data_IF_442868749810
#
_entry.id   IF_442868749810
#
_cell.length_a   1.000
_cell.length_b   1.000
_cell.length_c   1.000
_cell.angle_alpha   90.00
_cell.angle_beta   90.00
_cell.angle_gamma   90.00
#
_symmetry.space_group_name_H-M   'P 1'
#
loop_
_entity.id
_entity.type
_entity.pdbx_description
1 polymer ?
#
# COMPACT_ATOMS: atom_id res chain seq x y z
N UNK A 1 -13.84 40.56 17.23
CA UNK A 1 -13.61 39.52 17.72
C UNK A 1 -14.24 37.90 16.49
N UNK A 2 -13.14 37.21 15.72
CA UNK A 2 -13.76 36.26 14.49
C UNK A 2 -12.65 35.17 15.24
N UNK A 3 -13.90 34.18 14.77
CA UNK A 3 -12.96 32.69 15.99
C UNK A 3 -12.92 32.36 14.14
N UNK A 4 -11.40 31.34 14.19
CA UNK A 4 -10.92 30.97 13.08
C UNK A 4 -11.21 29.22 13.04
N UNK A 5 -11.81 28.75 11.54
CA UNK A 5 -12.01 27.28 11.91
C UNK A 5 -10.54 26.54 11.92
N UNK A 6 -11.11 25.20 12.14
CA UNK A 6 -9.96 24.55 12.14
C UNK A 6 -9.03 23.93 11.21
N UNK A 7 -10.20 24.03 9.78
CA UNK A 7 -9.48 23.90 8.68
C UNK A 7 -8.40 24.95 8.01
N UNK A 8 -8.74 26.33 8.98
CA UNK A 8 -7.83 27.34 8.44
C UNK A 8 -6.74 27.40 9.18
N UNK A 9 -6.47 26.47 10.12
CA UNK A 9 -5.37 26.73 11.21
C UNK A 9 -4.13 26.16 10.57
N UNK A 10 -4.32 24.96 9.57
CA UNK A 10 -3.61 24.09 8.87
C UNK A 10 -3.14 24.74 7.61
N UNK A 11 -1.98 25.07 7.29
CA UNK A 11 -1.68 25.46 5.91
C UNK A 11 -0.39 24.82 5.42
N UNK A 12 -0.10 23.80 4.71
CA UNK A 12 0.72 23.48 4.05
C UNK A 12 1.43 23.66 2.51
N UNK A 13 2.37 23.30 2.61
CA UNK A 13 3.59 23.59 1.30
C UNK A 13 4.91 22.28 1.43
N UNK A 14 4.48 22.02 0.02
CA UNK A 14 5.33 21.11 -0.55
C UNK A 14 6.41 22.17 -0.93
N UNK A 15 7.69 21.43 -0.64
CA UNK A 15 9.04 22.65 -1.05
C UNK A 15 9.29 21.43 -2.44
N UNK A 16 9.57 23.08 -2.69
CA UNK A 16 10.08 22.75 -4.08
C UNK A 16 10.87 23.43 -4.45
N UNK A 17 12.08 23.52 -5.60
CA UNK A 17 13.27 24.42 -5.71
C UNK A 17 12.78 25.49 -6.35
N UNK A 18 11.74 26.15 -7.03
CA UNK A 18 10.67 26.61 -7.69
C UNK A 18 10.29 28.15 -6.66
N UNK A 19 10.10 27.29 -5.53
CA UNK A 19 9.22 27.83 -4.16
C UNK A 19 10.14 29.29 -4.01
N UNK A 20 9.46 30.77 -3.84
CA UNK A 20 10.31 32.20 -3.62
C UNK A 20 10.20 32.37 -2.05
N UNK A 21 11.07 33.07 -1.58
CA UNK A 21 11.07 34.12 0.03
C UNK A 21 9.47 34.87 0.02
N UNK A 22 9.28 35.17 -1.01
CA UNK A 22 7.47 36.21 -1.18
C UNK A 22 6.69 34.97 -1.02
N UNK A 23 6.75 34.05 -1.50
CA UNK A 23 5.75 33.02 -1.59
C UNK A 23 5.24 32.82 -0.10
N UNK A 24 6.55 32.33 0.62
CA UNK A 24 6.85 32.08 2.04
C UNK A 24 6.14 32.85 3.32
N UNK A 25 6.84 34.60 2.49
CA UNK A 25 7.16 35.52 3.85
C UNK A 25 5.54 36.81 3.34
N UNK A 26 5.93 37.10 2.09
CA UNK A 26 5.18 37.60 1.64
C UNK A 26 6.16 38.89 0.59
N UNK A 27 5.75 39.55 -0.29
CA UNK A 27 6.46 40.66 -0.92
C UNK A 27 5.66 42.39 -1.11
N UNK A 28 6.15 43.19 -1.55
CA UNK A 28 5.65 43.98 -1.75
C UNK A 28 4.63 43.89 -3.16
N UNK A 29 3.29 44.33 -3.30
CA UNK A 29 2.36 44.11 -4.50
C UNK A 29 2.74 45.59 -5.63
N UNK A 30 3.34 45.35 -6.53
CA UNK A 30 3.45 46.57 -7.44
C UNK A 30 2.06 47.33 -7.82
N UNK A 31 1.08 46.11 -8.01
CA UNK A 31 0.22 46.26 -8.96
C UNK A 31 -0.99 47.05 -8.24
N UNK A 32 -0.80 46.89 -6.71
CA UNK A 32 -1.88 46.95 -5.74
C UNK A 32 -1.52 48.81 -5.45
N UNK A 33 0.15 48.86 -5.84
CA UNK A 33 0.72 50.60 -5.22
C UNK A 33 0.41 51.30 -6.19
N UNK A 34 0.17 50.66 -7.73
CA UNK A 34 0.31 51.43 -8.19
C UNK A 34 -1.37 51.87 -8.88
N UNK A 35 -2.15 50.28 -8.51
CA UNK A 35 -3.59 51.02 -8.39
C UNK A 35 -4.42 52.21 -7.26
N UNK A 36 -4.05 51.91 -6.19
CA UNK A 36 -4.10 52.56 -5.38
C UNK A 36 -3.62 54.10 -4.99
N UNK A 37 -2.47 54.56 -6.05
CA UNK A 37 -1.78 55.55 -5.78
C UNK A 37 -0.84 55.96 -4.61
N UNK A 38 -0.70 54.72 -4.17
CA UNK A 38 0.32 54.55 -2.29
C UNK A 38 1.48 54.67 -3.00
N UNK A 39 2.61 55.22 -2.20
CA UNK A 39 4.10 54.90 -2.65
C UNK A 39 4.21 53.50 -2.35
N UNK A 40 5.58 52.95 -3.00
CA UNK A 40 5.95 51.40 -3.03
C UNK A 40 6.21 51.21 -1.52
N UNK A 41 6.10 52.10 -0.66
CA UNK A 41 6.35 52.12 1.25
C UNK A 41 5.30 51.90 1.73
N UNK A 42 4.11 51.97 0.91
CA UNK A 42 2.67 51.63 2.15
C UNK A 42 2.70 50.54 2.27
N UNK A 43 2.03 50.14 3.64
CA UNK A 43 1.76 49.16 3.90
C UNK A 43 0.63 48.35 3.64
N UNK A 44 -0.08 49.28 2.93
CA UNK A 44 -1.52 48.65 2.16
C UNK A 44 -1.10 47.62 1.03
N UNK A 45 0.32 47.65 0.49
CA UNK A 45 0.73 47.36 -0.84
C UNK A 45 1.09 46.09 -0.42
N UNK A 46 1.54 45.71 0.62
CA UNK A 46 2.09 44.01 1.79
C UNK A 46 0.76 43.23 1.27
N UNK A 47 1.81 42.37 0.15
CA UNK A 47 1.24 41.08 -0.45
C UNK A 47 1.39 40.07 1.07
N UNK A 48 0.89 39.49 1.91
CA UNK A 48 1.36 38.35 3.04
C UNK A 48 1.47 36.67 2.21
N UNK A 49 2.80 36.51 2.76
CA UNK A 49 2.89 35.22 2.11
C UNK A 49 2.05 34.08 2.57
N UNK A 50 2.45 32.91 2.32
CA UNK A 50 1.83 31.78 3.13
C UNK A 50 2.18 31.30 4.64
N UNK A 51 3.14 32.04 5.19
CA UNK A 51 3.47 31.61 6.71
C UNK A 51 2.79 33.05 7.54
N UNK A 52 2.78 33.89 7.16
CA UNK A 52 1.86 35.00 7.64
C UNK A 52 0.54 35.06 8.35
N UNK A 53 0.13 33.98 7.09
CA UNK A 53 -1.49 33.81 6.70
C UNK A 53 -1.89 32.39 7.81
N UNK A 54 -0.33 31.74 7.98
CA UNK A 54 -0.74 30.59 8.92
C UNK A 54 -0.30 31.06 11.12
N UNK A 55 -0.31 32.16 10.48
CA UNK A 55 -0.56 32.86 12.62
C UNK A 55 -1.41 32.35 13.13
N UNK A 56 -1.19 31.75 14.29
CA UNK A 56 -1.82 31.12 15.27
C UNK A 56 -2.36 30.05 14.55
N UNK A 57 -1.65 28.94 14.23
CA UNK A 57 -1.98 27.73 13.42
C UNK A 57 -0.45 27.10 13.35
N UNK A 58 -1.34 26.11 12.64
CA UNK A 58 0.32 25.00 11.57
C UNK A 58 0.83 25.50 10.75
N UNK A 59 1.95 25.81 10.19
CA UNK A 59 2.84 25.47 8.96
C UNK A 59 3.56 24.40 8.95
N UNK A 60 3.05 23.63 7.81
CA UNK A 60 3.52 22.71 7.28
C UNK A 60 4.60 22.42 6.42
N UNK A 61 5.60 21.87 6.07
CA UNK A 61 6.68 21.80 5.17
C UNK A 61 7.47 20.52 4.65
N UNK A 62 6.43 20.10 3.75
CA UNK A 62 7.13 18.68 3.07
C UNK A 62 7.97 18.91 2.34
N UNK A 63 9.05 17.75 2.27
CA UNK A 63 10.22 17.30 1.97
C UNK A 63 11.07 18.91 1.88
N UNK A 64 11.50 19.10 3.01
CA UNK A 64 12.27 20.64 3.70
C UNK A 64 13.84 20.23 3.50
N UNK A 65 14.43 19.37 2.36
CA UNK A 65 15.57 19.24 1.52
C UNK A 65 15.53 19.95 0.12
N UNK A 66 14.37 19.35 -0.22
CA UNK A 66 14.09 20.05 -1.46
C UNK A 66 14.25 21.72 -1.57
N UNK A 67 13.74 21.95 -0.23
CA UNK A 67 13.71 23.53 -0.11
C UNK A 67 14.92 24.56 -0.84
N UNK A 68 14.98 25.41 -1.38
CA UNK A 68 16.49 26.36 -1.56
C UNK A 68 17.21 27.00 -0.25
N UNK A 69 18.05 26.55 -0.27
CA UNK A 69 18.69 27.02 1.18
C UNK A 69 18.75 28.64 1.53
N UNK A 70 18.69 29.24 0.87
CA UNK A 70 18.06 30.17 0.86
C UNK A 70 16.85 31.03 1.87
N UNK A 71 16.00 30.44 1.37
CA UNK A 71 14.82 30.16 2.12
C UNK A 71 14.87 29.18 3.22
N UNK A 72 15.53 28.34 3.84
CA UNK A 72 15.48 27.66 4.84
C UNK A 72 16.28 28.72 5.76
N UNK A 73 17.38 29.70 5.51
CA UNK A 73 18.30 30.48 6.12
C UNK A 73 16.87 31.59 6.81
N UNK A 74 15.78 31.98 5.72
CA UNK A 74 14.57 32.90 5.87
C UNK A 74 13.69 32.34 7.16
N UNK A 75 13.70 30.88 7.25
CA UNK A 75 12.80 30.26 8.47
C UNK A 75 13.98 30.44 9.89
N UNK A 76 14.64 30.21 9.71
CA UNK A 76 15.76 29.85 10.89
C UNK A 76 15.72 31.61 11.61
N UNK A 77 15.79 32.27 10.63
CA UNK A 77 15.22 33.93 11.77
C UNK A 77 13.63 34.08 12.28
N UNK A 78 12.97 33.55 11.26
CA UNK A 78 11.65 33.35 12.32
C UNK A 78 11.56 32.03 12.95
N UNK A 79 12.37 30.83 13.27
CA UNK A 79 12.44 30.16 14.49
C UNK A 79 12.91 30.59 15.39
N UNK A 80 14.13 31.84 15.39
CA UNK A 80 14.70 32.22 16.13
C UNK A 80 14.40 33.62 17.05
N UNK A 81 13.69 34.54 16.23
CA UNK A 81 13.40 35.40 16.44
C UNK A 81 11.85 36.02 17.08
N UNK A 82 11.34 34.83 16.28
CA UNK A 82 9.82 34.61 16.46
C UNK A 82 9.38 36.06 15.70
N UNK A 83 9.57 36.83 14.58
CA UNK A 83 9.18 38.04 13.54
C UNK A 83 9.90 37.27 12.11
N UNK A 84 8.69 38.13 11.63
CA UNK A 84 9.53 38.08 9.79
C UNK A 84 9.17 39.69 9.55
N UNK A 85 10.65 39.72 8.70
CA UNK A 85 10.41 41.05 7.88
C UNK A 85 10.17 41.15 6.75
N UNK A 86 9.00 42.21 6.21
CA UNK A 86 8.95 41.91 4.72
C UNK A 86 9.80 42.67 3.97
N UNK A 87 10.57 42.57 3.05
CA UNK A 87 11.25 42.92 2.26
C UNK A 87 10.68 44.47 1.69
N UNK A 88 11.13 45.11 1.75
CA UNK A 88 10.87 46.90 1.37
C UNK A 88 10.41 47.90 2.42
N UNK A 89 9.96 47.05 3.71
CA UNK A 89 8.85 47.81 4.67
C UNK A 89 9.99 47.55 5.90
N UNK A 90 9.87 48.65 6.59
CA UNK A 90 10.50 48.37 7.85
C UNK A 90 9.57 47.75 8.85
N UNK A 91 8.57 47.15 8.76
CA UNK A 91 7.72 46.21 9.22
C UNK A 91 7.84 44.68 10.17
N UNK A 92 8.19 44.94 11.47
CA UNK A 92 8.38 43.41 11.86
C UNK A 92 6.76 42.46 12.25
N UNK A 93 6.03 42.07 11.37
CA UNK A 93 5.41 41.10 12.40
C UNK A 93 5.60 39.84 13.03
N UNK A 94 5.47 39.99 14.59
CA UNK A 94 5.35 39.04 15.44
C UNK A 94 4.39 37.76 14.85
N UNK A 95 4.75 36.33 14.79
CA UNK A 95 4.25 35.28 14.48
C UNK A 95 4.20 34.20 15.73
N UNK A 96 3.01 33.78 16.04
CA UNK A 96 2.76 32.58 16.71
C UNK A 96 2.29 31.76 15.71
N UNK A 97 3.36 30.42 15.28
CA UNK A 97 3.38 29.84 14.59
C UNK A 97 4.23 28.35 15.56
N UNK A 98 3.08 27.06 15.20
CA UNK A 98 4.13 25.86 14.95
C UNK A 98 4.24 25.21 14.08
N UNK A 99 5.47 24.93 13.32
CA UNK A 99 6.15 24.64 12.32
C UNK A 99 6.31 23.27 12.35
N UNK A 100 6.20 22.45 11.53
CA UNK A 100 6.22 21.48 11.13
C UNK A 100 6.98 21.11 9.84
N UNK A 101 8.06 19.92 9.77
CA UNK A 101 8.76 19.43 8.41
C UNK A 101 8.70 17.99 8.30
N UNK A 102 8.45 17.68 7.31
CA UNK A 102 8.93 16.66 6.65
C UNK A 102 10.01 16.66 5.66
N UNK A 103 10.55 15.76 5.82
CA UNK A 103 12.03 15.26 5.07
C UNK A 103 12.15 13.54 4.90
N UNK A 104 12.55 13.31 4.04
CA UNK A 104 13.03 11.72 3.83
C UNK A 104 14.79 11.67 3.88
N UNK A 105 15.15 10.72 5.05
CA UNK A 105 16.76 10.97 5.26
C UNK A 105 16.88 10.45 4.12
N UNK A 106 17.04 9.77 2.80
CA UNK A 106 17.34 9.80 1.94
C UNK A 106 17.95 10.47 1.15
N UNK A 107 17.42 11.82 1.17
CA UNK A 107 17.25 12.90 0.18
C UNK A 107 18.50 13.80 0.75
N UNK A 108 18.81 13.44 2.11
CA UNK A 108 19.98 14.19 2.24
C UNK A 108 21.37 14.15 1.53
N UNK A 109 21.43 13.14 0.88
CA UNK A 109 22.28 12.37 0.06
C UNK A 109 22.33 13.17 -1.36
N UNK A 110 21.26 13.53 -1.81
CA UNK A 110 21.22 13.61 -3.38
C UNK A 110 20.51 14.77 -3.46
N UNK A 111 19.38 15.40 -2.79
CA UNK A 111 18.70 16.84 -2.65
C UNK A 111 19.05 17.53 -1.51
N UNK A 112 19.55 18.87 -1.70
CA UNK A 112 19.53 19.56 -0.46
C UNK A 112 19.68 19.10 0.88
N UNK A 113 20.88 19.67 1.43
CA UNK A 113 21.23 19.10 2.85
C UNK A 113 20.53 20.29 3.74
N UNK A 114 19.50 19.93 4.78
CA UNK A 114 18.61 20.84 5.62
C UNK A 114 20.45 21.54 6.31
N UNK A 115 19.83 22.69 6.60
CA UNK A 115 21.08 23.78 7.34
C UNK A 115 20.99 23.44 8.42
N UNK A 116 22.26 22.92 8.92
CA UNK A 116 22.52 23.04 10.17
C UNK A 116 21.81 23.83 11.44
N UNK A 117 21.95 25.00 11.14
CA UNK A 117 21.44 26.27 11.86
C UNK A 117 19.70 26.23 11.73
N UNK A 118 19.30 25.63 11.31
CA UNK A 118 17.98 25.39 11.03
C UNK A 118 17.64 24.20 11.98
N UNK A 119 18.08 23.41 11.24
CA UNK A 119 18.38 22.07 12.05
C UNK A 119 18.37 21.64 13.85
N UNK A 120 19.34 22.86 14.20
CA UNK A 120 19.79 22.85 15.62
C UNK A 120 18.46 23.88 16.49
N UNK A 121 17.42 24.00 15.78
CA UNK A 121 16.31 24.89 16.35
C UNK A 121 14.56 24.09 16.04
N UNK A 122 15.13 22.66 15.42
CA UNK A 122 13.87 21.61 15.87
C UNK A 122 13.74 21.02 16.91
N UNK A 123 12.66 21.34 17.66
CA UNK A 123 12.47 21.31 19.11
C UNK A 123 12.13 19.23 19.65
N UNK A 124 12.01 18.68 18.33
CA UNK A 124 11.79 17.42 18.53
C UNK A 124 11.81 16.88 16.85
N UNK A 125 12.68 15.97 17.16
CA UNK A 125 12.64 14.83 15.82
C UNK A 125 11.70 13.45 15.70
N UNK A 126 11.53 13.35 15.13
CA UNK A 126 10.22 12.04 15.38
C UNK A 126 10.51 11.33 13.99
N UNK A 127 11.19 10.39 14.17
CA UNK A 127 11.23 8.98 13.19
C UNK A 127 10.03 7.75 12.76
N UNK A 128 9.72 8.22 12.00
CA UNK A 128 8.26 7.47 11.22
C UNK A 128 8.77 6.06 10.78
N UNK A 129 7.84 5.23 10.75
CA UNK A 129 7.78 4.38 9.82
C UNK A 129 6.57 3.57 9.41
N UNK A 130 6.54 2.35 8.89
CA UNK A 130 5.78 2.03 8.54
C UNK A 130 5.11 0.49 9.62
N UNK A 131 3.75 0.84 9.59
CA UNK A 131 3.47 -0.55 10.59
C UNK A 131 4.13 -1.50 10.54
N UNK A 132 4.55 -1.97 11.82
CA UNK A 132 5.16 -3.43 12.62
C UNK A 132 4.03 -4.18 12.87
N UNK A 133 3.31 -4.40 13.00
CA UNK A 133 1.96 -5.23 12.97
C UNK A 133 0.60 -5.50 12.00
N UNK A 134 0.67 -6.17 11.93
CA UNK A 134 -0.65 -6.86 11.04
C UNK A 134 -1.83 -6.39 10.72
N UNK A 135 -2.43 -6.27 12.21
CA UNK A 135 -3.85 -6.22 12.45
C UNK A 135 -3.94 -4.45 12.55
N UNK A 136 -2.28 -3.60 13.23
CA UNK A 136 -2.36 -2.42 13.24
C UNK A 136 -2.60 -1.94 11.40
N UNK A 137 -1.97 -2.69 10.69
CA UNK A 137 -1.55 -2.16 9.07
C UNK A 137 -2.86 -2.56 8.35
N UNK A 138 -4.12 -3.73 8.71
CA UNK A 138 -5.21 -3.74 8.32
C UNK A 138 -6.00 -2.08 8.74
N UNK A 139 -6.25 -1.76 9.86
CA UNK A 139 -6.83 -0.73 10.71
C UNK A 139 -7.16 0.48 9.48
N UNK A 140 -5.36 0.52 8.84
CA UNK A 140 -5.04 1.71 8.60
C UNK A 140 -5.64 1.80 6.94
N UNK A 141 -5.48 0.55 6.27
CA UNK A 141 -5.55 0.06 4.86
C UNK A 141 -7.54 -0.32 4.81
N UNK A 142 -8.34 -0.02 5.83
CA UNK A 142 -9.60 -0.09 5.72
C UNK A 142 -9.83 1.09 5.95
N UNK A 143 -9.52 2.06 6.70
CA UNK A 143 -9.75 3.57 6.97
C UNK A 143 -9.56 4.64 5.97
N UNK A 144 -8.51 4.20 5.18
CA UNK A 144 -7.85 5.08 3.76
C UNK A 144 -8.61 4.01 2.38
N UNK A 145 -8.66 2.89 2.14
CA UNK A 145 -9.30 2.21 1.16
C UNK A 145 -10.76 2.84 0.76
N UNK A 146 -10.74 3.04 -0.41
CA UNK A 146 -12.31 3.42 -0.57
C UNK A 146 -13.04 1.97 -1.36
N UNK A 147 -13.40 1.50 -0.21
CA UNK A 147 -14.26 -0.09 -0.61
C UNK A 147 -15.76 0.32 -0.34
N UNK A 148 -16.16 1.59 0.54
CA UNK A 148 -17.77 1.60 0.72
C UNK A 148 -18.22 2.66 -0.90
N UNK A 149 -18.47 2.11 -1.87
CA UNK A 149 -19.16 2.22 -2.75
C UNK A 149 -20.58 2.32 -3.17
N UNK A 150 -20.85 3.29 -3.81
CA UNK A 150 -22.80 3.71 -3.84
C UNK A 150 -23.51 2.30 -4.47
N UNK A 151 -24.64 1.83 -3.36
CA UNK A 151 -24.98 0.76 -4.11
C UNK A 151 -24.44 -0.38 -3.90
N UNK A 152 -23.26 -0.69 -3.25
CA UNK A 152 -22.60 -1.63 -3.46
C UNK A 152 -22.04 -2.54 -1.83
N UNK A 153 -22.90 -1.28 -0.67
CA UNK A 153 -21.97 -1.13 0.34
C UNK A 153 -22.84 -2.89 1.12
N UNK A 154 -24.02 -3.30 1.13
CA UNK A 154 -24.91 -3.98 1.30
C UNK A 154 -24.45 -5.73 0.75
N UNK A 155 -23.82 -5.76 -0.47
CA UNK A 155 -23.69 -6.86 -1.13
C UNK A 155 -22.21 -7.36 -1.12
N UNK A 156 -21.21 -6.15 -0.33
CA UNK A 156 -20.03 -6.34 -0.81
C UNK A 156 -19.48 -6.94 1.04
N UNK A 157 -18.90 -8.41 0.61
CA UNK A 157 -18.30 -8.88 1.69
C UNK A 157 -17.10 -9.18 1.43
N UNK A 158 -15.95 -8.74 1.90
CA UNK A 158 -14.62 -8.97 2.19
C UNK A 158 -14.00 -10.08 2.98
N UNK A 159 -13.84 -11.09 2.86
CA UNK A 159 -13.41 -12.28 4.31
C UNK A 159 -12.31 -11.56 4.46
N UNK A 160 -12.43 -11.76 5.76
CA UNK A 160 -11.03 -11.52 7.35
C UNK A 160 -9.44 -12.14 6.28
N UNK A 161 -9.57 -13.12 6.08
CA UNK A 161 -7.77 -13.66 5.48
C UNK A 161 -7.63 -12.94 4.22
N UNK A 162 -8.51 -12.51 3.84
CA UNK A 162 -8.22 -11.87 2.54
C UNK A 162 -7.41 -10.43 2.84
N UNK A 163 -8.06 -9.58 3.47
CA UNK A 163 -7.34 -8.58 4.03
C UNK A 163 -6.16 -8.86 4.54
N UNK A 164 -6.29 -9.61 5.55
CA UNK A 164 -4.73 -10.08 6.26
C UNK A 164 -3.65 -10.67 4.87
N UNK A 165 -4.08 -11.26 3.62
CA UNK A 165 -3.15 -11.78 3.05
C UNK A 165 -3.13 -10.63 2.30
N UNK A 166 -3.91 -10.01 2.02
CA UNK A 166 -3.16 -8.36 1.37
C UNK A 166 -2.34 -7.49 2.00
N UNK A 167 -2.92 -7.01 3.18
CA UNK A 167 -1.84 -6.34 4.26
C UNK A 167 -0.09 -7.44 3.88
N UNK A 168 -0.45 -8.78 4.23
CA UNK A 168 0.45 -9.64 4.66
C UNK A 168 1.81 -9.33 3.32
N UNK A 169 1.40 -8.80 1.81
CA UNK A 169 2.11 -8.88 1.04
C UNK A 169 2.62 -7.81 0.91
N UNK A 170 2.43 -6.86 1.48
CA UNK A 170 3.43 -5.60 1.83
C UNK A 170 4.42 -5.82 2.97
N UNK A 171 4.18 -6.87 4.24
CA UNK A 171 4.71 -6.74 4.81
C UNK A 171 6.20 -8.30 4.29
N UNK A 172 6.01 -8.94 3.82
CA UNK A 172 6.36 -10.03 2.77
C UNK A 172 8.06 -8.97 1.58
N UNK A 173 6.94 -8.14 1.30
CA UNK A 173 8.03 -7.17 -0.21
C UNK A 173 8.68 -6.41 0.49
N UNK A 174 8.32 -6.11 2.05
CA UNK A 174 9.63 -4.64 2.79
C UNK A 174 10.39 -5.87 3.25
N UNK A 175 10.81 -7.06 3.72
CA UNK A 175 11.50 -8.16 4.08
C UNK A 175 12.32 -8.78 2.90
N UNK A 176 11.79 -8.38 1.46
CA UNK A 176 12.50 -9.46 0.15
C UNK A 176 13.59 -8.63 -0.21
N UNK A 177 14.29 -9.05 -0.35
CA UNK A 177 15.61 -8.65 -0.50
C UNK A 177 15.39 -8.15 -2.48
N UNK A 178 14.98 -8.41 -3.10
CA UNK A 178 14.86 -8.27 -4.18
C UNK A 178 13.73 -6.88 -4.75
N UNK A 179 13.19 -6.55 -3.65
CA UNK A 179 12.51 -5.44 -3.40
C UNK A 179 13.67 -4.21 -2.67
N UNK A 180 13.77 -2.78 -3.46
CA UNK A 180 14.05 -1.81 -2.38
C UNK A 180 14.02 -1.51 -1.39
N UNK A 181 14.80 -1.93 0.15
CA UNK A 181 14.77 -1.80 1.27
C UNK A 181 14.16 -0.69 1.96
N UNK A 182 14.74 0.16 1.04
CA UNK A 182 14.02 1.68 1.81
C UNK A 182 13.11 2.82 1.60
N UNK A 183 13.02 2.61 0.25
CA UNK A 183 11.45 2.96 -0.61
C UNK A 183 10.74 2.14 -1.37
N UNK A 184 11.01 0.94 -1.23
CA UNK A 184 10.33 0.00 -2.40
C UNK A 184 8.62 -0.39 -2.12
N UNK A 185 8.36 0.01 -0.65
CA UNK A 185 7.01 -0.37 -0.68
C UNK A 185 5.99 0.62 0.88
N UNK A 186 5.52 1.41 0.51
CA UNK A 186 4.79 2.49 0.91
C UNK A 186 3.25 1.43 1.38
N UNK A 187 2.58 2.23 2.75
CA UNK A 187 1.67 1.90 2.87
C UNK A 187 0.21 2.05 1.96
N UNK A 188 0.29 3.08 0.91
CA UNK A 188 -0.34 2.67 -0.47
C UNK A 188 -0.28 1.57 -1.24
N UNK A 189 0.18 0.49 -1.48
CA UNK A 189 0.11 -0.90 -2.11
C UNK A 189 -1.18 -1.65 -1.40
N UNK A 190 -0.80 -2.05 0.00
CA UNK A 190 -2.40 -2.40 0.37
C UNK A 190 -3.17 -1.68 0.03
N UNK A 191 -3.92 -0.52 0.51
CA UNK A 191 -4.73 0.41 0.08
C UNK A 191 -5.22 0.02 -1.73
N UNK A 192 -4.18 -0.04 -2.22
CA UNK A 192 -4.24 0.17 -3.96
C UNK A 192 -5.09 -1.34 -4.35
N UNK A 193 -4.21 -2.48 -3.62
CA UNK A 193 -4.41 -4.00 -4.22
C UNK A 193 -6.03 -4.04 -3.69
N UNK A 194 -6.11 -3.74 -2.53
CA UNK A 194 -7.67 -4.20 -2.07
C UNK A 194 -8.33 -3.57 -2.88
N UNK A 195 -8.47 -2.45 -2.96
CA UNK A 195 -9.53 -1.50 -3.88
C UNK A 195 -9.31 -2.09 -5.43
N UNK A 196 -8.40 -2.86 -6.01
CA UNK A 196 -8.04 -3.58 -7.25
C UNK A 196 -8.80 -4.91 -7.15
N UNK A 197 -8.43 -5.55 -5.82
CA UNK A 197 -9.13 -6.89 -6.08
C UNK A 197 -10.94 -6.73 -5.22
N UNK A 198 -11.46 -5.62 -4.97
CA UNK A 198 -12.35 -5.09 -4.56
C UNK A 198 -13.16 -5.17 -6.06
N UNK A 199 -12.56 -3.91 -6.80
CA UNK A 199 -13.07 -4.15 -8.46
C UNK A 199 -13.01 -4.93 -9.51
N UNK A 200 -12.42 -5.59 -9.30
CA UNK A 200 -12.58 -7.08 -10.03
C UNK A 200 -13.26 -8.26 -9.32
N UNK A 201 -13.83 -8.47 -8.30
CA UNK A 201 -14.86 -9.08 -7.96
C UNK A 201 -15.99 -8.61 -8.30
N UNK A 202 -16.17 -7.32 -8.15
CA UNK A 202 -17.70 -6.54 -8.50
C UNK A 202 -17.53 -6.66 -10.01
N UNK A 203 -16.48 -6.49 -11.14
CA UNK A 203 -16.33 -7.03 -12.41
C UNK A 203 -17.31 -8.51 -12.53
N UNK A 204 -16.49 -9.30 -11.81
CA UNK A 204 -17.07 -10.91 -11.89
C UNK A 204 -18.31 -10.76 -11.76
N UNK A 205 -18.81 -10.27 -10.57
CA UNK A 205 -20.65 -10.45 -10.09
C UNK A 205 -21.30 -9.81 -11.26
N UNK A 206 -20.62 -8.33 -11.55
CA UNK A 206 -21.72 -8.04 -12.83
C UNK A 206 -21.51 -8.50 -14.14
N UNK A 207 -20.83 -9.14 -14.59
CA UNK A 207 -20.37 -10.30 -15.76
C UNK A 207 -21.45 -11.75 -15.28
N UNK A 208 -21.29 -12.06 -14.01
CA UNK A 208 -21.87 -13.62 -13.69
C UNK A 208 -23.20 -13.00 -13.03
N UNK A 209 -23.52 -12.23 -13.10
CA UNK A 209 -24.67 -11.82 -12.25
C UNK A 209 -25.18 -11.95 -11.08
N UNK A 210 -24.09 -12.40 -9.83
CA UNK A 210 -24.30 -12.73 -8.88
C UNK A 210 -25.02 -11.53 -7.99
N UNK A 211 -25.54 -11.77 -7.16
CA UNK A 211 -26.17 -10.51 -6.12
C UNK A 211 -24.95 -10.47 -5.06
N UNK A 212 -24.44 -11.13 -4.54
CA UNK A 212 -23.03 -10.87 -3.48
C UNK A 212 -21.56 -10.72 -4.09
N UNK A 213 -21.32 -9.75 -3.74
CA UNK A 213 -19.59 -9.49 -3.91
C UNK A 213 -18.82 -10.15 -3.14
N UNK A 214 -18.04 -11.15 -3.26
CA UNK A 214 -17.33 -11.81 -2.73
C UNK A 214 -15.74 -11.64 -2.97
N UNK A 215 -15.05 -10.85 -2.72
CA UNK A 215 -12.97 -11.21 -3.63
C UNK A 215 -12.53 -12.46 -2.84
N UNK A 216 -11.96 -12.92 -3.92
CA UNK A 216 -11.30 -14.27 -4.01
C UNK A 216 -9.53 -13.96 -3.76
N UNK A 217 -8.75 -15.35 -3.64
CA UNK A 217 -7.42 -15.04 -3.82
C UNK A 217 -6.98 -14.76 -5.57
N UNK A 218 -8.06 -15.22 -6.68
CA UNK A 218 -7.94 -14.74 -7.76
C UNK A 218 -7.90 -13.94 -8.15
N UNK A 219 -8.85 -12.91 -7.54
CA UNK A 219 -8.89 -11.12 -7.16
C UNK A 219 -7.48 -10.52 -6.94
N UNK A 220 -6.64 -11.12 -6.00
CA UNK A 220 -5.51 -10.40 -5.53
C UNK A 220 -4.38 -10.39 -6.58
N UNK A 221 -4.58 -12.00 -7.59
CA UNK A 221 -4.00 -11.90 -8.62
C UNK A 221 -4.34 -11.24 -9.93
N UNK A 222 -5.31 -10.81 -9.76
CA UNK A 222 -5.59 -9.75 -10.82
C UNK A 222 -4.90 -8.07 -10.34
N UNK A 223 -5.02 -8.09 -9.16
CA UNK A 223 -4.58 -6.53 -8.89
C UNK A 223 -3.07 -6.70 -9.36
N UNK A 224 -2.46 -7.59 -9.77
CA UNK A 224 -0.61 -7.39 -9.91
C UNK A 224 -0.35 -5.80 -10.37
N UNK A 225 -1.26 -5.55 -11.87
CA UNK A 225 -0.48 -4.45 -11.91
C UNK A 225 -0.71 -2.84 -11.16
N UNK A 226 -1.73 -3.31 -10.09
CA UNK A 226 -1.96 -2.13 -8.98
C UNK A 226 -0.58 -1.97 -8.28
N UNK A 227 0.22 -3.40 -7.86
CA UNK A 227 1.37 -3.98 -7.46
C UNK A 227 3.00 -3.47 -8.07
N UNK A 228 2.77 -3.81 -9.46
CA UNK A 228 4.08 -3.55 -9.53
C UNK A 228 4.22 -2.23 -9.88
N UNK A 229 3.40 -1.04 -10.28
CA UNK A 229 3.75 0.06 -10.21
C UNK A 229 3.63 1.11 -8.80
N UNK A 230 4.45 0.10 -7.97
CA UNK A 230 4.49 0.71 -6.41
C UNK A 230 5.72 -0.07 -5.72
N UNK A 231 5.93 -0.63 -6.45
CA UNK A 231 7.80 -1.62 -6.17
C UNK A 231 8.52 -1.23 -6.58
N UNK A 232 9.37 -0.59 -5.91
CA UNK A 232 10.89 -0.37 -6.61
C UNK A 232 11.41 -1.50 -6.38
N UNK A 233 12.19 -2.22 -7.01
CA UNK A 233 13.18 -3.30 -7.60
C UNK A 233 14.74 -2.77 -7.31
N UNK A 234 15.47 -3.90 -6.77
CA UNK A 234 16.74 -3.92 -6.66
C UNK A 234 17.27 -4.39 -8.05
N UNK A 235 18.28 -4.36 -8.51
CA UNK A 235 18.82 -4.95 -9.95
C UNK A 235 18.43 -6.51 -10.05
N UNK A 236 18.84 -7.09 -9.11
CA UNK A 236 18.25 -8.58 -8.43
C UNK A 236 16.88 -8.80 -9.19
N UNK A 237 15.85 -8.16 -8.56
CA UNK A 237 14.92 -8.43 -8.42
C UNK A 237 14.32 -7.40 -10.32
N UNK A 238 15.12 -6.16 -10.82
CA UNK A 238 14.75 -5.73 -11.99
C UNK A 238 14.98 -6.90 -13.09
N UNK A 239 16.04 -8.08 -12.81
CA UNK A 239 16.18 -9.12 -13.92
C UNK A 239 14.94 -10.65 -13.60
N UNK A 240 14.52 -10.53 -12.35
CA UNK A 240 13.10 -11.27 -12.77
C UNK A 240 12.29 -11.32 -13.23
N UNK A 241 11.82 -9.52 -13.02
CA UNK A 241 10.84 -8.33 -13.37
C UNK A 241 9.82 -8.66 -12.39
N UNK A 242 8.98 -7.31 -12.08
CA UNK A 242 8.19 -7.37 -11.00
C UNK A 242 7.05 -8.14 -11.06
N UNK A 243 6.05 -8.53 -12.22
CA UNK A 243 5.62 -9.14 -12.02
C UNK A 243 5.25 -10.50 -11.51
N UNK A 244 6.92 -11.28 -11.96
CA UNK A 244 6.44 -12.76 -11.01
C UNK A 244 7.40 -12.37 -9.44
N UNK A 245 7.96 -11.11 -9.23
CA UNK A 245 8.02 -10.74 -7.66
C UNK A 245 6.90 -11.11 -6.91
N UNK A 246 5.81 -9.77 -7.84
CA UNK A 246 4.24 -9.80 -7.48
C UNK A 246 3.31 -11.25 -6.58
N UNK A 247 4.12 -12.12 -8.39
CA UNK A 247 2.91 -13.50 -8.10
C UNK A 247 3.88 -14.59 -6.61
N UNK A 248 5.25 -14.15 -6.48
CA UNK A 248 6.01 -15.08 -5.45
C UNK A 248 5.46 -14.24 -4.10
N UNK A 249 5.12 -12.91 -3.68
CA UNK A 249 4.53 -12.54 -2.69
C UNK A 249 3.95 -12.11 -2.07
N UNK A 250 2.49 -12.90 -3.54
CA UNK A 250 0.95 -13.27 -3.21
C UNK A 250 1.62 -14.56 -2.66
N UNK A 251 2.43 -15.44 -3.44
CA UNK A 251 2.51 -16.78 -2.70
C UNK A 251 2.67 -16.98 -1.57
N UNK A 252 3.52 -16.01 -0.77
CA UNK A 252 4.08 -16.34 0.31
C UNK A 252 3.64 -15.76 1.37
N UNK A 253 2.76 -14.61 1.09
CA UNK A 253 1.23 -13.62 1.66
C UNK A 253 0.35 -14.82 2.38
N UNK A 254 0.13 -15.45 1.00
CA UNK A 254 -1.37 -16.72 1.24
C UNK A 254 -0.10 -17.58 2.12
N UNK A 255 0.55 -18.04 1.93
CA UNK A 255 1.26 -19.16 2.82
C UNK A 255 1.43 -18.96 4.51
N UNK A 256 1.97 -17.58 4.31
CA UNK A 256 2.06 -17.02 6.16
C UNK A 256 0.47 -17.02 7.19
N UNK A 257 -0.14 -16.50 6.24
CA UNK A 257 -1.74 -16.53 6.49
C UNK A 257 -3.08 -17.59 6.61
N UNK A 258 -2.30 -18.46 5.86
CA UNK A 258 -2.82 -19.92 5.76
C UNK A 258 -2.21 -20.85 6.87
N UNK A 259 -0.91 -20.55 7.19
CA UNK A 259 -0.45 -21.54 8.70
C UNK A 259 -1.17 -20.96 9.82
N UNK A 260 -1.48 -19.53 9.60
CA UNK A 260 -2.11 -18.92 11.20
C UNK A 260 -3.59 -19.36 11.08
N UNK A 261 -4.33 -19.24 10.06
CA UNK A 261 -5.61 -19.92 10.04
C UNK A 261 -5.90 -21.29 10.36
N UNK A 262 -4.98 -22.41 9.71
CA UNK A 262 -5.11 -23.97 9.70
C UNK A 262 -4.14 -24.89 10.58
N UNK A 263 -3.45 -24.19 11.51
CA UNK A 263 -2.75 -24.74 12.35
C UNK A 263 -3.22 -26.12 13.26
N UNK A 264 -2.96 -27.54 12.47
CA UNK A 264 -3.26 -28.68 12.82
C UNK A 264 -4.56 -29.11 12.24
N UNK A 265 -5.34 -28.37 11.25
CA UNK A 265 -6.11 -29.05 10.69
C UNK A 265 -5.57 -29.83 9.25
N UNK A 266 -6.06 -30.97 9.05
CA UNK A 266 -5.38 -31.83 7.80
C UNK A 266 -6.09 -32.23 6.91
N UNK A 267 -5.50 -31.49 5.54
CA UNK A 267 -5.83 -31.34 4.05
C UNK A 267 -5.58 -32.86 2.74
N UNK A 268 -4.66 -34.07 4.08
CA UNK A 268 -3.99 -34.74 3.37
C UNK A 268 -5.11 -35.55 2.09
N UNK A 269 -6.53 -36.00 2.49
CA UNK A 269 -7.45 -35.97 1.05
C UNK A 269 -7.43 -35.20 0.11
N UNK A 270 -7.32 -33.82 0.23
CA UNK A 270 -7.31 -32.88 -0.56
C UNK A 270 -6.19 -32.94 -1.17
N UNK A 271 -4.93 -33.15 -0.98
CA UNK A 271 -3.55 -33.38 -1.55
C UNK A 271 -3.71 -34.76 -2.10
N UNK A 272 -3.63 -35.76 -1.53
CA UNK A 272 -4.11 -37.40 -2.37
C UNK A 272 -4.80 -36.66 -3.68
N UNK A 273 -6.05 -36.56 -3.41
CA UNK A 273 -6.74 -36.27 -4.60
C UNK A 273 -6.12 -35.16 -5.96
N UNK A 274 -5.25 -34.55 -5.88
CA UNK A 274 -4.53 -34.00 -6.86
C UNK A 274 -3.25 -35.01 -7.08
N UNK A 275 -2.82 -35.73 -6.32
CA UNK A 275 -1.52 -36.61 -6.25
C UNK A 275 -1.68 -37.95 -7.39
N UNK A 276 -3.38 -38.25 -7.51
CA UNK A 276 -3.79 -39.21 -8.32
C UNK A 276 -3.67 -38.68 -9.68
N UNK A 277 -3.60 -37.33 -9.76
CA UNK A 277 -3.10 -36.94 -11.26
C UNK A 277 -4.42 -35.97 -11.80
N UNK A 278 -5.49 -35.47 -10.90
CA UNK A 278 -6.70 -34.68 -11.25
C UNK A 278 -6.03 -33.05 -11.00
N UNK A 279 -6.31 -32.45 -11.86
CA UNK A 279 -6.68 -31.29 -11.75
C UNK A 279 -7.92 -30.23 -11.28
N UNK A 280 -7.34 -29.20 -10.93
CA UNK A 280 -8.59 -28.23 -10.65
C UNK A 280 -8.42 -26.82 -11.00
N UNK A 281 -9.46 -26.24 -12.32
CA UNK A 281 -8.87 -25.20 -12.80
C UNK A 281 -10.21 -24.19 -12.25
N UNK A 282 -9.91 -22.83 -11.60
CA UNK A 282 -10.86 -22.09 -10.94
C UNK A 282 -11.02 -20.83 -11.80
N UNK A 283 -11.64 -20.27 -12.87
CA UNK A 283 -11.38 -19.21 -13.42
C UNK A 283 -11.42 -17.79 -12.92
N UNK A 284 -10.96 -16.64 -13.16
CA UNK A 284 -11.02 -15.53 -12.42
C UNK A 284 -12.39 -15.20 -12.68
N UNK A 285 -13.06 -15.36 -13.61
CA UNK A 285 -14.31 -14.84 -14.51
C UNK A 285 -15.00 -15.97 -14.46
N UNK A 286 -15.02 -17.11 -13.28
CA UNK A 286 -16.11 -17.88 -13.45
C UNK A 286 -17.01 -17.52 -12.06
N UNK A 287 -18.32 -17.51 -12.10
CA UNK A 287 -19.45 -17.56 -10.77
C UNK A 287 -19.00 -18.61 -10.07
N UNK A 288 -19.59 -17.94 -8.56
CA UNK A 288 -19.62 -18.96 -7.47
C UNK A 288 -20.21 -20.24 -7.89
N UNK A 289 -21.09 -20.16 -8.34
CA UNK A 289 -21.63 -21.38 -8.70
C UNK A 289 -21.01 -22.60 -9.14
N UNK A 290 -20.43 -21.73 -10.46
CA UNK A 290 -19.70 -22.62 -11.47
C UNK A 290 -18.65 -23.41 -10.46
N UNK A 291 -17.48 -22.21 -9.75
CA UNK A 291 -16.61 -22.86 -8.57
C UNK A 291 -17.07 -23.84 -7.96
N UNK A 292 -18.31 -23.46 -7.34
CA UNK A 292 -19.05 -24.44 -6.54
C UNK A 292 -18.52 -25.75 -6.66
N UNK A 293 -19.45 -26.24 -7.99
CA UNK A 293 -19.69 -27.53 -8.57
C UNK A 293 -18.02 -28.33 -8.96
N UNK A 294 -17.26 -27.13 -9.69
CA UNK A 294 -15.46 -28.10 -9.82
C UNK A 294 -14.92 -28.52 -8.23
N UNK A 295 -15.05 -27.62 -7.18
CA UNK A 295 -14.86 -28.09 -5.88
C UNK A 295 -15.30 -29.22 -4.72
N UNK A 296 -16.86 -29.36 -5.01
CA UNK A 296 -17.88 -30.38 -5.17
C UNK A 296 -16.61 -32.04 -5.55
N UNK A 297 -16.21 -31.73 -6.38
CA UNK A 297 -15.20 -32.89 -6.97
C UNK A 297 -13.93 -33.56 -6.05
N UNK A 298 -13.59 -32.18 -4.97
CA UNK A 298 -12.24 -32.37 -4.22
C UNK A 298 -12.92 -33.01 -2.99
N UNK A 299 -12.36 -34.05 -2.65
CA UNK A 299 -12.27 -34.79 -1.50
C UNK A 299 -12.28 -33.59 0.06
N UNK A 300 -13.06 -34.01 0.69
CA UNK A 300 -13.23 -33.06 1.82
C UNK A 300 -12.88 -31.25 2.21
N UNK A 301 -12.21 -30.77 0.62
CA UNK A 301 -11.73 -30.06 0.81
C UNK A 301 -12.42 -28.30 1.37
N UNK A 302 -14.08 -28.91 1.11
CA UNK A 302 -14.96 -27.48 1.24
C UNK A 302 -15.31 -27.94 3.09
N UNK A 303 -14.92 -28.79 3.82
CA UNK A 303 -15.68 -29.32 4.94
C UNK A 303 -14.56 -28.09 5.69
N UNK A 304 -13.34 -29.10 5.08
CA UNK A 304 -11.88 -28.35 5.93
C UNK A 304 -11.34 -27.17 6.05
N UNK A 305 -11.97 -26.26 4.61
CA UNK A 305 -11.86 -24.70 4.21
C UNK A 305 -12.53 -23.92 5.45
N UNK A 306 -13.63 -24.73 6.31
CA UNK A 306 -14.80 -23.73 6.17
C UNK A 306 -14.57 -23.88 8.01
N UNK A 307 -13.48 -24.50 8.52
CA UNK A 307 -13.01 -25.34 10.13
C UNK A 307 -12.45 -24.08 10.90
N UNK A 308 -12.08 -22.74 10.25
CA UNK A 308 -11.50 -21.64 10.98
C UNK A 308 -13.08 -20.96 10.82
N UNK A 309 -13.81 -20.66 10.25
CA UNK A 309 -14.52 -19.85 9.63
C UNK A 309 -15.77 -19.62 10.16
N UNK A 310 -16.95 -18.52 10.26
CA UNK A 310 -18.45 -18.77 10.96
C UNK A 310 -18.93 -18.96 9.76
N UNK A 311 -18.54 -19.32 8.44
CA UNK A 311 -19.31 -19.39 7.27
C UNK A 311 -20.52 -20.36 6.75
N UNK A 312 -21.39 -20.13 6.11
CA UNK A 312 -22.51 -20.97 5.96
C UNK A 312 -22.15 -21.93 4.89
N UNK A 313 -22.34 -23.08 5.13
CA UNK A 313 -21.99 -24.19 3.68
C UNK A 313 -22.79 -23.47 2.74
N UNK A 314 -24.03 -22.54 2.87
CA UNK A 314 -25.04 -22.55 2.08
C UNK A 314 -24.67 -21.00 1.02
N UNK A 315 -23.58 -20.55 1.56
CA UNK A 315 -23.02 -19.13 0.95
C UNK A 315 -21.54 -19.38 0.31
N UNK A 316 -22.14 -19.87 -1.18
CA UNK A 316 -21.39 -20.27 -1.93
C UNK A 316 -19.98 -19.28 -2.15
N UNK A 317 -20.67 -18.07 -2.25
CA UNK A 317 -19.26 -17.31 -3.00
C UNK A 317 -18.06 -17.20 -1.60
N UNK A 318 -18.68 -17.07 -0.26
CA UNK A 318 -17.91 -17.05 1.02
C UNK A 318 -16.90 -18.26 0.93
N UNK A 319 -18.11 -19.38 0.26
CA UNK A 319 -17.05 -21.61 0.56
C UNK A 319 -16.11 -21.23 -0.69
N UNK A 320 -16.55 -20.75 -1.79
CA UNK A 320 -15.43 -20.70 -2.96
C UNK A 320 -13.89 -19.53 -2.74
N UNK A 321 -14.24 -18.44 -2.09
CA UNK A 321 -13.23 -17.76 -1.43
C UNK A 321 -12.16 -18.70 -0.05
N UNK A 322 -12.85 -19.03 0.62
CA UNK A 322 -12.37 -20.02 1.87
C UNK A 322 -11.35 -20.84 0.69
N UNK A 323 -12.43 -21.99 0.03
CA UNK A 323 -11.46 -22.73 -0.91
C UNK A 323 -10.57 -22.53 -1.98
N UNK A 324 -9.99 -21.43 -2.53
CA UNK A 324 -9.07 -20.49 -3.07
C UNK A 324 -8.03 -20.48 -2.17
N UNK A 325 -8.65 -19.86 -1.08
CA UNK A 325 -7.35 -19.67 -0.19
C UNK A 325 -6.72 -20.87 0.50
N UNK A 326 -7.58 -21.86 0.93
CA UNK A 326 -6.49 -23.43 1.39
C UNK A 326 -5.63 -23.64 -0.01
N UNK A 327 -6.21 -23.47 -1.49
CA UNK A 327 -5.44 -24.08 -2.24
C UNK A 327 -4.24 -23.06 -2.80
N UNK A 328 -4.59 -22.07 -2.29
CA UNK A 328 -3.45 -20.92 -2.33
C UNK A 328 -2.23 -21.24 -1.44
N UNK A 329 -2.78 -21.59 -0.14
CA UNK A 329 -2.07 -22.10 0.85
C UNK A 329 -1.25 -23.35 0.53
N UNK A 330 -1.64 -24.42 0.68
CA UNK A 330 -1.24 -25.18 0.07
C UNK A 330 -0.38 -25.41 -1.22
N UNK A 331 -0.57 -24.77 -1.98
CA UNK A 331 0.39 -24.26 -2.86
C UNK A 331 1.86 -23.34 -2.58
N UNK A 332 1.23 -22.40 -1.89
CA UNK A 332 2.63 -21.88 -0.72
C UNK A 332 3.44 -22.89 -0.32
N UNK A 333 2.32 -23.79 0.68
CA UNK A 333 3.77 -25.24 1.45
C UNK A 333 4.08 -25.70 0.59
N UNK A 334 4.00 -25.61 -0.82
CA UNK A 334 4.76 -26.88 -1.86
C UNK A 334 3.70 -28.14 -1.40
N UNK A 335 2.79 -28.66 -1.27
CA UNK A 335 1.78 -29.44 -1.42
C UNK A 335 1.25 -29.97 -2.69
N UNK A 336 1.07 -28.41 -2.99
CA UNK A 336 0.07 -28.77 -4.73
C UNK A 336 0.66 -27.75 -5.81
N UNK A 337 1.11 -27.87 -6.59
CA UNK A 337 1.26 -26.83 -7.80
C UNK A 337 0.09 -26.00 -8.36
N UNK A 338 0.47 -24.89 -9.01
CA UNK A 338 -0.01 -23.55 -9.74
C UNK A 338 0.42 -23.07 -10.99
N UNK A 339 -0.23 -23.75 -12.29
CA UNK A 339 0.07 -22.90 -13.39
C UNK A 339 -0.02 -21.61 -13.84
N UNK A 340 0.01 -21.30 -14.65
CA UNK A 340 0.39 -19.61 -15.17
C UNK A 340 -1.46 -19.33 -15.84
N UNK A 341 -2.18 -20.41 -15.58
CA UNK A 341 -3.39 -19.92 -16.09
C UNK A 341 -4.56 -20.38 -14.96
N UNK A 342 -3.84 -20.41 -13.70
CA UNK A 342 -4.48 -20.51 -12.14
C UNK A 342 -5.57 -22.00 -12.18
N UNK A 343 -4.87 -22.78 -12.73
CA UNK A 343 -4.83 -24.49 -12.50
C UNK A 343 -4.16 -25.16 -11.24
N UNK A 344 -5.02 -25.81 -10.40
CA UNK A 344 -4.24 -26.58 -9.94
C UNK A 344 -3.96 -28.07 -9.68
N UNK A 345 -3.07 -28.38 -9.97
CA UNK A 345 -2.24 -29.60 -10.19
C UNK A 345 -1.47 -30.33 -8.75
N UNK A 346 -1.26 -31.72 -9.01
CA UNK A 346 -0.21 -32.36 -8.03
C UNK A 346 1.44 -31.62 -8.53
N UNK A 347 2.01 -31.48 -7.38
CA UNK A 347 3.17 -31.28 -7.03
C UNK A 347 4.57 -32.17 -8.43
N UNK A 348 4.86 -31.44 -9.61
CA UNK A 348 5.50 -32.22 -10.22
C UNK A 348 6.50 -32.60 -9.79
N UNK A 349 6.88 -33.95 -9.74
CA UNK A 349 8.06 -34.87 -9.10
C UNK A 349 9.29 -34.52 -9.85
N UNK A 350 9.37 -33.91 -11.06
CA UNK A 350 10.49 -34.06 -12.22
C UNK A 350 11.43 -32.73 -11.88
N UNK A 351 12.40 -33.51 -11.18
CA UNK A 351 13.52 -32.62 -11.50
C UNK A 351 14.26 -32.16 -12.65
N UNK A 352 14.71 -31.09 -12.92
CA UNK A 352 15.41 -30.61 -14.41
C UNK A 352 16.40 -30.85 -13.68
N UNK A 353 17.28 -30.98 -14.74
CA UNK A 353 18.99 -31.31 -14.28
C UNK A 353 19.28 -29.95 -14.90
N UNK A 354 20.53 -29.03 -14.72
CA UNK A 354 21.11 -28.15 -15.91
C UNK A 354 21.10 -28.00 -17.20
N UNK A 355 20.55 -29.14 -18.03
CA UNK A 355 20.44 -29.63 -19.49
C UNK A 355 19.28 -28.86 -20.19
N UNK A 356 17.87 -29.04 -18.59
CA UNK A 356 16.43 -28.65 -18.92
C UNK A 356 16.01 -30.55 -19.40
N UNK A 357 16.23 -31.32 -19.00
CA UNK A 357 15.82 -32.71 -19.36
C UNK A 357 14.85 -33.07 -17.87
N UNK A 358 13.78 -33.44 -18.05
CA UNK A 358 12.90 -33.82 -16.89
C UNK A 358 13.09 -35.70 -16.59
N UNK A 359 13.49 -35.33 -15.69
CA UNK A 359 13.31 -37.02 -15.13
C UNK A 359 12.48 -37.06 -14.28
N UNK A 360 11.58 -38.29 -13.78
CA UNK A 360 10.62 -38.75 -13.29
C UNK A 360 11.69 -39.26 -11.79
N UNK A 361 11.49 -38.05 -10.38
CA UNK A 361 11.75 -38.92 -9.38
C UNK A 361 11.63 -40.50 -9.15
N UNK A 362 12.69 -41.51 -9.20
CA UNK A 362 12.50 -42.51 -9.07
C UNK A 362 12.65 -42.96 -7.72
N UNK A 363 12.97 -42.07 -6.78
CA UNK A 363 13.54 -42.17 -5.40
C UNK A 363 12.79 -43.13 -4.26
N UNK A 364 11.50 -43.04 -4.27
CA UNK A 364 10.36 -43.91 -3.92
C UNK A 364 10.05 -45.50 -4.04
N UNK A 365 10.92 -45.96 -5.27
CA UNK A 365 10.83 -47.11 -6.54
C UNK A 365 11.09 -48.18 -5.46
N UNK A 366 12.04 -47.87 -4.25
CA UNK A 366 12.81 -48.84 -3.68
C UNK A 366 12.19 -49.31 -1.99
N UNK A 367 10.83 -49.49 -1.99
CA UNK A 367 11.14 -50.32 -0.88
C UNK A 367 10.05 -51.76 -0.89
N UNK A 368 10.59 -52.65 -1.96
CA UNK A 368 9.80 -53.68 -1.83
C UNK A 368 11.18 -54.87 -1.54
N UNK A 369 11.65 -55.12 -0.56
CA UNK A 369 12.44 -56.20 -0.51
C UNK A 369 12.62 -57.15 0.94
#
# INVERSE_FOLDING_TARGET
IAWVNRDQRFVEKLATPDVTIADIIGDVDPIKAAKGGHLLSDELTIHYGLLPRANRGIFAINELPDLAGKIQVGLFNIMQEGDVQIKGYPVRLALDVMLIFSANPEDYTARGKIITPLKDRIGAEITTHYPSELPTAIQITRQEAWVERDGLKERLHVPEFLREVVEQIAFEARDDQRVDKHSGVSQRLPITVIESVISNAERRALLTGEEEIVPRVSDVYAAIPSMTGKMELEYEGEQIGATRIAKDLIKSAAGEIFEGYFVGIDFARTVQWFDEGNNLRLADTASAEECRRLLDAVPDLIETSLIPFDFKKSDQAQVVAACEFVLEGLYAGNKISRNEEGGYTAVTKAKKDRRGMIYDDLTETGKYS
#
